data_IF_077163469999
#
_entry.id   IF_077163469999
#
_cell.length_a   1.000
_cell.length_b   1.000
_cell.length_c   1.000
_cell.angle_alpha   90.00
_cell.angle_beta   90.00
_cell.angle_gamma   90.00
#
_symmetry.space_group_name_H-M   'P 1'
#
loop_
_entity.id
_entity.type
_entity.pdbx_description
1 polymer ?
#
# COMPACT_ATOMS: atom_id res chain seq x y z
N UNK A 1 28.24 13.42 10.36
CA UNK A 1 27.07 12.09 10.83
C UNK A 1 25.85 12.33 10.45
N UNK A 2 25.46 13.61 9.09
CA UNK A 2 24.07 13.42 8.88
C UNK A 2 23.32 13.24 7.52
N UNK A 3 24.11 11.96 6.94
CA UNK A 3 23.74 11.36 5.44
C UNK A 3 23.35 10.21 5.78
N UNK A 4 23.59 9.40 6.98
CA UNK A 4 22.58 7.82 7.22
C UNK A 4 20.78 8.02 7.07
N UNK A 5 20.50 9.12 8.06
CA UNK A 5 19.53 8.79 8.43
C UNK A 5 18.41 8.95 6.88
N UNK A 6 19.02 9.43 6.11
CA UNK A 6 18.02 9.55 4.90
C UNK A 6 17.80 8.38 3.92
N UNK A 7 18.71 7.21 4.03
CA UNK A 7 18.49 5.98 3.63
C UNK A 7 17.69 5.06 4.22
N UNK A 8 17.00 5.20 5.60
CA UNK A 8 16.18 4.51 6.05
C UNK A 8 14.44 4.75 5.48
N UNK A 9 14.19 5.22 4.56
CA UNK A 9 12.77 5.19 4.37
C UNK A 9 12.21 3.88 3.56
N UNK A 10 13.50 2.85 3.18
CA UNK A 10 13.36 1.85 2.32
C UNK A 10 12.87 1.25 3.50
N UNK A 11 11.52 0.78 3.05
CA UNK A 11 10.64 -0.50 3.54
C UNK A 11 11.55 -2.30 3.09
N UNK A 12 11.60 -2.88 3.33
CA UNK A 12 12.45 -3.99 2.69
C UNK A 12 10.93 -4.80 1.95
N UNK A 13 10.47 -5.27 2.44
CA UNK A 13 9.32 -6.02 2.39
C UNK A 13 8.36 -5.54 1.57
N UNK A 14 8.54 -4.15 1.23
CA UNK A 14 7.65 -3.47 0.11
C UNK A 14 8.25 -3.20 -1.28
N UNK A 15 9.63 -3.90 -1.24
CA UNK A 15 10.18 -3.51 -2.18
C UNK A 15 11.57 -4.70 -2.57
N UNK A 16 11.72 -5.42 -2.40
CA UNK A 16 12.08 -6.70 -2.18
C UNK A 16 12.25 -7.38 -3.30
N UNK A 17 10.84 -7.80 -3.49
CA UNK A 17 10.04 -8.34 -5.02
C UNK A 17 10.45 -8.11 -5.93
N UNK A 18 9.79 -6.85 -6.35
CA UNK A 18 9.76 -6.19 -7.27
C UNK A 18 11.44 -5.98 -7.92
N UNK A 19 12.64 -5.72 -6.77
CA UNK A 19 13.40 -5.24 -6.96
C UNK A 19 14.49 -6.58 -7.30
N UNK A 20 14.20 -7.46 -6.75
CA UNK A 20 14.91 -9.14 -7.24
C UNK A 20 14.65 -9.64 -8.70
N UNK A 21 12.71 -9.14 -9.18
CA UNK A 21 12.26 -9.73 -10.59
C UNK A 21 12.70 -8.41 -11.59
N UNK A 22 13.13 -7.49 -11.34
CA UNK A 22 13.89 -6.24 -12.21
C UNK A 22 15.36 -6.78 -12.32
N UNK A 23 16.22 -7.18 -11.44
CA UNK A 23 17.79 -7.89 -11.28
C UNK A 23 17.53 -9.24 -12.33
N UNK A 24 16.51 -9.61 -11.95
CA UNK A 24 16.32 -11.40 -12.89
C UNK A 24 15.83 -10.73 -14.33
N UNK A 25 15.44 -9.62 -15.05
CA UNK A 25 14.75 -9.57 -16.09
C UNK A 25 13.44 -10.10 -16.02
N UNK A 26 12.81 -10.24 -14.82
CA UNK A 26 11.18 -11.21 -15.04
C UNK A 26 10.42 -10.08 -14.63
N UNK A 27 10.27 -8.98 -14.67
CA UNK A 27 9.42 -7.62 -14.36
C UNK A 27 8.21 -8.03 -14.89
N UNK A 28 7.83 -8.20 -15.81
CA UNK A 28 6.87 -9.11 -16.84
C UNK A 28 5.92 -10.08 -16.53
N UNK A 29 6.74 -11.04 -15.56
CA UNK A 29 5.93 -12.13 -15.04
C UNK A 29 5.16 -11.28 -13.76
N UNK A 30 5.04 -10.00 -12.79
CA UNK A 30 4.71 -9.39 -11.97
C UNK A 30 3.31 -9.19 -12.13
N UNK A 31 2.42 -9.79 -12.06
CA UNK A 31 0.96 -8.92 -11.81
C UNK A 31 0.68 -8.27 -10.71
N UNK A 32 0.02 -6.82 -10.57
CA UNK A 32 -0.32 -6.18 -9.91
C UNK A 32 -1.93 -6.96 -9.06
N UNK A 33 -1.56 -8.13 -8.01
CA UNK A 33 -3.14 -8.63 -7.77
C UNK A 33 -3.34 -8.04 -6.44
N UNK A 34 -4.00 -7.21 -6.36
CA UNK A 34 -3.90 -6.75 -4.80
C UNK A 34 -5.24 -7.40 -4.15
N UNK A 35 -5.72 -8.40 -2.57
CA UNK A 35 -6.25 -9.07 -2.53
C UNK A 35 -6.85 -8.53 -1.68
N UNK A 36 -6.24 -7.01 -0.94
CA UNK A 36 -7.00 -6.08 0.12
C UNK A 36 -6.86 -4.66 -0.40
N UNK A 37 -8.03 -3.97 0.18
CA UNK A 37 -8.52 -3.15 -0.04
C UNK A 37 -7.77 -1.99 1.24
N UNK A 38 -6.88 -1.00 0.51
CA UNK A 38 -6.15 0.37 1.18
C UNK A 38 -6.77 1.64 1.31
N UNK A 39 -6.98 2.18 1.97
CA UNK A 39 -7.14 3.44 1.65
C UNK A 39 -6.23 4.56 2.06
N UNK A 40 -5.57 5.08 1.41
CA UNK A 40 -4.79 6.72 1.78
C UNK A 40 -5.49 7.87 2.05
N UNK A 41 -5.22 8.39 2.92
CA UNK A 41 -5.81 10.03 3.05
C UNK A 41 -4.67 11.05 3.55
N UNK A 42 -3.87 11.61 2.39
CA UNK A 42 -2.85 12.10 2.50
C UNK A 42 -3.38 13.35 2.28
N UNK A 43 -4.15 14.39 2.46
CA UNK A 43 -4.58 15.24 2.95
C UNK A 43 -4.91 15.90 3.96
N UNK A 44 -4.76 14.82 5.07
CA UNK A 44 -5.08 14.94 6.53
C UNK A 44 -3.85 15.78 7.13
N UNK A 45 -4.09 16.53 7.66
CA UNK A 45 -3.29 17.72 8.33
C UNK A 45 -2.43 17.35 9.59
N UNK A 46 -2.65 15.53 9.85
CA UNK A 46 -1.84 15.05 11.14
C UNK A 46 -0.58 14.07 10.20
N UNK A 47 0.56 14.90 9.96
CA UNK A 47 2.09 14.42 9.70
C UNK A 47 2.26 13.09 9.85
N UNK A 48 1.50 12.37 10.85
CA UNK A 48 1.90 11.05 11.84
C UNK A 48 1.10 10.15 11.06
N UNK A 49 0.14 10.29 10.77
CA UNK A 49 -1.00 8.93 9.74
C UNK A 49 -0.74 9.42 8.19
N UNK A 50 -0.04 10.07 7.58
CA UNK A 50 0.45 9.99 6.09
C UNK A 50 1.33 8.63 5.79
N UNK A 51 2.20 7.63 6.68
CA UNK A 51 2.60 7.11 6.34
C UNK A 51 2.16 5.23 6.52
N UNK A 52 0.48 5.65 6.64
CA UNK A 52 -0.27 4.32 7.31
C UNK A 52 -1.48 4.85 6.30
N UNK A 53 -2.19 3.19 5.64
CA UNK A 53 -3.41 3.52 5.57
C UNK A 53 -4.78 4.06 6.35
N UNK A 54 -5.40 4.34 6.27
CA UNK A 54 -6.66 5.04 7.39
C UNK A 54 -6.82 3.74 7.65
N UNK A 55 -7.30 3.80 9.29
CA UNK A 55 -7.94 2.76 9.78
C UNK A 55 -9.64 2.80 10.04
N UNK A 56 -9.95 1.58 9.67
CA UNK A 56 -11.33 1.43 9.71
C UNK A 56 -12.51 1.10 11.02
N UNK A 57 -13.06 1.72 10.93
CA UNK A 57 -13.92 1.82 12.37
C UNK A 57 -15.48 1.05 11.77
N UNK A 58 -16.52 1.04 12.80
CA UNK A 58 -17.88 1.05 12.95
C UNK A 58 -18.72 1.75 11.72
N UNK A 59 -17.80 2.77 12.39
CA UNK A 59 -18.66 3.86 11.41
C UNK A 59 -18.23 4.06 10.08
N UNK A 60 -17.92 3.17 9.76
CA UNK A 60 -16.43 3.36 8.21
C UNK A 60 -17.45 1.76 7.74
N UNK A 61 -18.46 1.23 8.56
CA UNK A 61 -18.84 -0.23 7.96
C UNK A 61 -20.44 0.15 6.79
N UNK A 62 -20.69 1.27 6.05
CA UNK A 62 -21.44 1.66 5.02
C UNK A 62 -21.20 1.22 3.88
N UNK A 63 -22.74 0.88 3.26
CA UNK A 63 -23.01 -0.06 2.22
C UNK A 63 -21.80 0.23 0.71
N UNK A 64 -21.65 1.80 0.93
CA UNK A 64 -20.89 2.09 -0.58
C UNK A 64 -19.53 1.66 -0.19
N UNK A 65 -18.81 2.29 1.27
CA UNK A 65 -17.44 1.48 1.02
C UNK A 65 -17.43 0.07 1.39
N UNK A 66 -18.04 -0.95 1.34
CA UNK A 66 -18.53 -2.50 1.78
C UNK A 66 -18.31 -2.72 0.12
N UNK A 67 -19.17 -1.67 -0.90
CA UNK A 67 -19.08 -2.65 -1.89
C UNK A 67 -17.97 -1.84 -2.73
N UNK A 68 -16.92 -0.81 -2.42
CA UNK A 68 -15.86 -0.52 -2.84
C UNK A 68 -14.80 -1.57 -2.81
N UNK A 69 -14.76 -2.39 -1.43
CA UNK A 69 -13.91 -3.27 -1.02
C UNK A 69 -14.11 -4.46 -1.40
N UNK A 70 -15.41 -4.61 -2.31
CA UNK A 70 -15.77 -5.78 -3.16
C UNK A 70 -14.97 -5.88 -4.28
N UNK A 71 -15.30 -4.57 -4.97
CA UNK A 71 -14.76 -4.26 -6.32
C UNK A 71 -13.39 -5.02 -6.26
N UNK A 72 -12.72 -4.75 -5.60
CA UNK A 72 -11.29 -5.25 -5.68
C UNK A 72 -10.90 -6.78 -5.60
N UNK A 73 -11.88 -7.63 -4.37
CA UNK A 73 -11.85 -8.80 -4.21
C UNK A 73 -12.72 -9.85 -5.43
N UNK A 74 -13.30 -9.18 -6.22
CA UNK A 74 -14.24 -9.38 -7.49
C UNK A 74 -13.67 -9.78 -8.58
N UNK A 75 -12.18 -9.55 -8.78
CA UNK A 75 -11.70 -9.51 -10.24
C UNK A 75 -10.51 -10.20 -9.94
N UNK A 76 -10.69 -12.17 -10.45
CA UNK A 76 -9.43 -13.27 -10.40
C UNK A 76 -8.24 -12.85 -11.66
#
# INVERSE_FOLDING_TARGET
MHKLHKLRNCIPDEHYVQTLFAMSELEGELERRAMTYNLWNQSAAKMENNWHPVTFSYADADTKQINEIKVVTSHP
#
